data_IF_383977462069
#
_entry.id   IF_383977462069
#
_cell.length_a   1.000
_cell.length_b   1.000
_cell.length_c   1.000
_cell.angle_alpha   90.00
_cell.angle_beta   90.00
_cell.angle_gamma   90.00
#
_symmetry.space_group_name_H-M   'P 1'
#
loop_
_entity.id
_entity.type
_entity.pdbx_description
1 polymer ?
#
# COMPACT_ATOMS: atom_id res chain seq x y z
N UNK A 1 8.46 -8.78 -2.43
CA UNK A 1 8.17 -8.38 -1.22
C UNK A 1 8.99 -7.62 -0.28
N UNK A 2 10.28 -7.99 0.44
CA UNK A 2 10.74 -7.32 1.80
C UNK A 2 11.96 -6.64 0.93
N UNK A 3 12.46 -6.12 -0.43
CA UNK A 3 13.30 -5.50 -0.72
C UNK A 3 12.16 -3.87 -0.79
N UNK A 4 11.42 -3.93 -0.98
CA UNK A 4 9.86 -3.20 -1.30
C UNK A 4 9.73 -2.46 -0.27
N UNK A 5 9.63 -3.27 1.01
CA UNK A 5 9.55 -3.29 2.32
C UNK A 5 10.38 -2.29 2.87
N UNK A 6 11.58 -2.63 3.02
CA UNK A 6 12.57 -1.58 3.58
C UNK A 6 12.71 -0.57 3.02
N UNK A 7 12.57 -0.40 1.71
CA UNK A 7 12.18 1.00 1.08
C UNK A 7 11.70 1.64 1.43
N UNK A 8 10.44 1.11 1.97
CA UNK A 8 9.15 2.09 2.68
C UNK A 8 9.87 2.50 4.61
N UNK A 9 10.43 1.41 5.08
CA UNK A 9 10.84 1.40 6.45
C UNK A 9 11.70 2.71 6.15
N UNK A 10 13.03 2.32 5.25
CA UNK A 10 14.20 3.88 4.99
C UNK A 10 13.04 5.40 4.47
N UNK A 11 11.80 5.19 4.68
CA UNK A 11 11.11 6.57 4.14
C UNK A 11 11.57 7.50 2.61
N UNK A 12 11.53 5.68 1.82
CA UNK A 12 11.83 5.96 0.19
C UNK A 12 10.78 5.70 -0.72
N UNK A 13 9.54 5.95 -0.56
CA UNK A 13 8.38 5.61 -1.44
C UNK A 13 9.15 5.71 -2.80
N UNK A 14 9.65 6.82 -3.38
CA UNK A 14 9.90 6.71 -4.81
C UNK A 14 10.24 6.16 -5.26
N UNK A 15 11.06 5.81 -4.72
CA UNK A 15 12.04 4.65 -5.16
C UNK A 15 11.99 2.93 -4.88
N UNK A 16 10.64 2.60 -3.93
CA UNK A 16 9.71 1.74 -3.85
C UNK A 16 8.98 2.01 -5.29
N UNK A 17 8.51 2.67 -5.27
CA UNK A 17 7.21 2.67 -6.67
C UNK A 17 7.98 2.24 -7.75
N UNK A 18 10.01 3.25 -8.27
CA UNK A 18 10.04 3.29 -9.33
C UNK A 18 10.37 1.73 -9.40
N UNK A 19 11.03 0.88 -8.69
CA UNK A 19 11.45 -0.52 -8.25
C UNK A 19 10.54 -1.41 -8.47
N UNK A 20 9.08 -1.18 -8.19
CA UNK A 20 7.50 -1.88 -8.84
C UNK A 20 7.85 -1.57 -10.20
N UNK A 21 7.68 -0.69 -10.86
CA UNK A 21 7.22 -0.23 -12.02
C UNK A 21 8.04 -1.07 -13.21
N UNK A 22 9.63 -1.11 -13.01
CA UNK A 22 10.60 -1.50 -13.62
C UNK A 22 10.40 -2.83 -13.42
N UNK A 23 10.92 -3.64 -12.08
CA UNK A 23 10.26 -5.07 -11.88
C UNK A 23 9.08 -5.65 -12.73
N UNK A 24 8.13 -5.26 -13.01
CA UNK A 24 6.81 -5.46 -13.52
C UNK A 24 6.79 -5.47 -14.67
N UNK A 25 7.34 -4.41 -15.45
CA UNK A 25 6.73 -3.88 -16.71
C UNK A 25 7.30 -4.92 -17.85
N UNK A 26 8.11 -5.61 -17.42
CA UNK A 26 8.62 -6.81 -18.84
C UNK A 26 6.90 -7.84 -18.55
N UNK A 27 6.80 -8.48 -17.08
CA UNK A 27 5.74 -9.64 -17.04
C UNK A 27 4.37 -8.81 -17.94
N UNK A 28 4.09 -7.24 -17.45
CA UNK A 28 2.78 -6.65 -17.66
C UNK A 28 2.94 -6.51 -19.29
N UNK A 29 3.82 -6.32 -19.99
CA UNK A 29 3.95 -6.45 -21.36
C UNK A 29 3.60 -7.60 -22.60
N UNK A 30 3.65 -8.65 -21.49
CA UNK A 30 2.91 -10.00 -22.38
C UNK A 30 1.47 -10.11 -22.20
N UNK A 31 0.87 -10.00 -23.54
CA UNK A 31 -0.57 -9.69 -23.83
C UNK A 31 -1.36 -11.04 -23.33
N UNK A 32 -0.93 -12.15 -23.71
CA UNK A 32 -1.79 -13.22 -23.02
C UNK A 32 -1.86 -13.62 -21.79
N UNK A 33 -1.44 -12.57 -20.93
CA UNK A 33 -1.33 -13.31 -19.73
C UNK A 33 -1.48 -12.18 -18.61
N UNK A 34 -2.98 -13.10 -17.89
CA UNK A 34 -3.26 -11.75 -16.75
C UNK A 34 -2.83 -11.87 -15.46
N UNK A 35 -1.70 -12.65 -14.19
CA UNK A 35 -1.83 -13.13 -13.92
C UNK A 35 0.00 -12.84 -13.35
N UNK A 36 0.44 -13.11 -12.06
CA UNK A 36 2.05 -12.77 -11.55
C UNK A 36 2.63 -13.73 -11.74
N UNK A 37 3.82 -14.23 -12.33
CA UNK A 37 4.57 -15.31 -12.57
C UNK A 37 5.79 -14.70 -11.51
N UNK A 38 6.24 -16.66 -11.30
CA UNK A 38 6.92 -17.29 -10.30
C UNK A 38 8.58 -16.35 -10.50
N UNK A 39 8.83 -16.03 -11.49
CA UNK A 39 10.25 -15.50 -11.71
C UNK A 39 9.72 -14.20 -13.13
N UNK A 40 10.77 -13.68 -13.42
CA UNK A 40 10.59 -12.26 -14.03
C UNK A 40 10.06 -12.55 -15.63
N UNK A 41 10.19 -13.57 -15.91
CA UNK A 41 9.53 -14.00 -17.54
C UNK A 41 9.49 -15.61 -17.53
N UNK A 42 9.28 -15.88 -19.37
CA UNK A 42 8.92 -17.25 -19.79
C UNK A 42 10.09 -17.90 -19.75
N UNK A 43 10.51 -19.20 -19.93
CA UNK A 43 11.66 -19.62 -20.33
C UNK A 43 13.01 -19.45 -19.27
N UNK A 44 14.16 -19.16 -19.94
CA UNK A 44 15.33 -18.27 -19.18
C UNK A 44 14.88 -17.45 -18.36
N UNK A 45 14.28 -16.52 -18.53
CA UNK A 45 13.45 -15.43 -17.61
C UNK A 45 12.77 -15.67 -16.28
N UNK A 46 12.35 -17.27 -16.70
CA UNK A 46 11.59 -17.97 -15.39
C UNK A 46 12.30 -18.16 -14.31
N UNK A 47 13.65 -18.43 -14.68
CA UNK A 47 14.66 -19.59 -13.84
C UNK A 47 14.17 -21.07 -14.07
N UNK A 48 14.19 -21.41 -15.05
CA UNK A 48 13.84 -22.48 -15.79
C UNK A 48 12.38 -23.28 -16.02
N UNK A 49 11.46 -22.56 -16.02
CA UNK A 49 9.99 -22.76 -16.32
C UNK A 49 9.29 -22.62 -15.10
N UNK A 50 9.65 -21.67 -14.33
CA UNK A 50 8.24 -21.07 -13.39
C UNK A 50 7.19 -21.14 -13.69
N UNK A 51 6.04 -21.06 -12.83
CA UNK A 51 4.70 -20.73 -13.47
C UNK A 51 4.33 -19.57 -14.06
N UNK A 52 3.46 -19.15 -14.53
CA UNK A 52 2.87 -18.29 -14.67
C UNK A 52 1.40 -17.59 -14.39
N UNK A 53 1.30 -18.60 -13.48
CA UNK A 53 0.41 -17.95 -11.91
C UNK A 53 0.76 -18.15 -10.70
N UNK A 54 1.72 -17.51 -10.21
CA UNK A 54 2.56 -17.68 -8.58
C UNK A 54 1.86 -16.12 -7.65
N UNK A 55 1.23 -16.65 -7.16
CA UNK A 55 1.04 -15.27 -5.73
C UNK A 55 1.99 -14.74 -4.98
N UNK A 56 3.11 -15.41 -4.78
CA UNK A 56 4.26 -15.11 -4.07
C UNK A 56 5.12 -13.60 -4.68
N UNK A 57 5.01 -13.55 -6.25
CA UNK A 57 5.39 -11.84 -6.99
C UNK A 57 4.04 -10.98 -6.35
N UNK A 58 3.03 -11.49 -5.46
CA UNK A 58 2.16 -10.34 -5.30
C UNK A 58 2.58 -9.29 -4.36
N UNK A 59 3.71 -9.15 -3.90
CA UNK A 59 4.32 -8.76 -2.59
C UNK A 59 3.61 -7.15 -2.47
N UNK A 60 4.08 -6.25 -3.98
CA UNK A 60 3.76 -5.01 -3.96
C UNK A 60 1.79 -4.58 -3.80
N UNK A 61 1.15 -5.61 -3.97
CA UNK A 61 -0.06 -5.33 -3.65
C UNK A 61 -0.45 -4.95 -2.10
N UNK A 62 0.36 -5.84 -1.08
CA UNK A 62 0.14 -5.66 0.05
C UNK A 62 0.43 -4.73 0.54
N UNK A 63 2.02 -4.28 0.17
CA UNK A 63 2.35 -2.71 0.32
C UNK A 63 1.90 -1.55 -0.07
N UNK A 64 1.08 -1.80 -1.29
CA UNK A 64 0.32 -0.68 -1.84
C UNK A 64 -0.94 -0.33 -0.61
N UNK A 65 -1.55 -1.10 -0.16
CA UNK A 65 -2.47 -0.83 1.24
C UNK A 65 -1.87 -0.56 2.18
N UNK A 66 -0.88 -1.25 2.59
CA UNK A 66 -0.23 -1.13 3.93
C UNK A 66 0.87 0.30 3.87
N UNK A 67 1.85 0.54 2.74
CA UNK A 67 2.36 1.79 2.68
C UNK A 67 2.16 2.78 2.30
N UNK A 68 1.50 2.71 0.98
CA UNK A 68 1.01 3.92 0.03
C UNK A 68 0.03 4.65 0.41
N UNK A 69 -1.29 3.84 1.22
CA UNK A 69 -2.34 3.99 1.55
C UNK A 69 -2.10 4.05 2.92
N UNK A 70 -0.93 3.41 3.68
CA UNK A 70 -0.58 3.84 4.93
C UNK A 70 -1.29 2.60 6.03
N UNK A 71 -2.55 1.67 5.93
CA UNK A 71 -3.15 1.02 6.53
C UNK A 71 -2.50 -0.48 6.72
N UNK A 72 -1.83 0.29 8.26
CA UNK A 72 -0.88 -0.73 9.29
C UNK A 72 -1.18 -1.37 10.56
N UNK A 73 -1.86 -2.64 10.39
CA UNK A 73 -1.91 -3.05 11.71
C UNK A 73 -0.64 -2.78 12.86
N UNK A 74 -1.38 -2.26 14.41
CA UNK A 74 -0.67 -1.92 15.55
C UNK A 74 -1.44 -3.11 16.20
N UNK A 75 -1.67 -3.76 16.48
CA UNK A 75 -2.59 -5.02 17.01
C UNK A 75 -3.11 -5.84 16.52
N UNK A 76 -3.53 -7.24 16.67
CA UNK A 76 -4.11 -8.55 15.75
C UNK A 76 -5.64 -8.14 15.40
N UNK A 77 -5.63 -8.21 14.28
CA UNK A 77 -6.86 -8.37 14.18
C UNK A 77 -7.59 -7.00 13.52
N UNK A 78 -6.54 -5.42 13.44
CA UNK A 78 -6.44 -4.23 13.05
C UNK A 78 -7.46 -4.14 13.92
N UNK A 79 -7.68 -4.27 15.56
CA UNK A 79 -7.96 -3.57 17.19
C UNK A 79 -7.53 -2.55 16.72
N UNK A 80 -6.73 -2.04 16.61
CA UNK A 80 -6.17 -0.61 16.61
C UNK A 80 -4.96 -1.07 15.12
N UNK A 81 -4.81 0.39 14.38
CA UNK A 81 -4.32 0.12 13.47
C UNK A 81 -3.72 1.78 13.39
N UNK A 82 -2.36 1.86 11.98
CA UNK A 82 -1.74 3.51 11.74
C UNK A 82 -2.44 3.74 10.48
N UNK A 83 -2.89 4.72 9.96
CA UNK A 83 -2.86 5.40 8.92
C UNK A 83 -1.59 6.42 8.78
N UNK A 84 -0.41 6.06 8.02
CA UNK A 84 0.65 6.45 7.58
C UNK A 84 1.12 6.32 6.00
N UNK A 85 0.50 7.55 5.06
CA UNK A 85 0.12 7.36 4.27
C UNK A 85 1.93 7.88 3.04
N UNK A 86 2.49 6.85 2.30
CA UNK A 86 3.51 7.39 1.65
C UNK A 86 3.97 7.13 0.05
N UNK A 87 3.06 8.55 -0.16
CA UNK A 87 2.66 7.79 -1.49
C UNK A 87 3.76 8.48 -2.49
N UNK A 88 4.91 8.75 -2.11
CA UNK A 88 5.93 8.61 -3.44
C UNK A 88 5.44 9.93 -4.19
N UNK A 89 5.83 9.40 -5.66
CA UNK A 89 5.57 10.08 -6.44
C UNK A 89 4.18 10.22 -6.86
N UNK A 90 3.03 9.12 -6.55
CA UNK A 90 1.12 9.20 -6.96
C UNK A 90 1.15 10.45 -6.14
N UNK A 91 0.02 11.22 -6.97
CA UNK A 91 -1.19 12.15 -7.14
C UNK A 91 -2.37 11.70 -5.97
N UNK A 92 -3.18 10.24 -6.48
CA UNK A 92 -4.00 9.79 -5.60
C UNK A 92 -3.86 8.32 -5.29
N UNK A 93 -4.19 7.77 -4.58
CA UNK A 93 -4.72 6.51 -3.75
C UNK A 93 -5.44 5.97 -3.23
N UNK A 94 -5.98 5.01 -3.18
CA UNK A 94 -7.32 4.73 -2.34
C UNK A 94 -7.29 3.11 -1.86
N UNK A 95 -7.46 2.61 -0.61
CA UNK A 95 -7.18 0.89 -0.40
C UNK A 95 -8.39 0.81 0.47
N UNK A 96 -9.42 -0.11 0.15
CA UNK A 96 -10.21 -0.55 0.71
C UNK A 96 -9.87 -2.28 1.55
N UNK A 97 -9.34 -1.95 3.24
CA UNK A 97 -9.27 -3.61 3.76
C UNK A 97 -10.18 -3.94 4.66
N UNK A 98 -10.62 -5.07 3.91
CA UNK A 98 -11.69 -5.98 4.59
C UNK A 98 -11.58 -6.56 6.30
N UNK A 99 -12.10 -6.54 7.44
CA UNK A 99 -11.68 -6.82 8.44
C UNK A 99 -12.64 -7.39 8.86
N UNK A 100 -12.59 -8.26 10.02
CA UNK A 100 -14.04 -8.82 10.62
C UNK A 100 -14.73 -7.83 11.38
N UNK A 101 -13.96 -6.38 11.86
CA UNK A 101 -15.23 -5.16 12.24
C UNK A 101 -15.29 -4.67 10.90
N UNK A 102 -15.09 -4.71 10.09
CA UNK A 102 -15.80 -4.49 8.41
C UNK A 102 -14.75 -3.47 7.84
N UNK A 103 -14.98 -2.80 6.88
CA UNK A 103 -14.23 -2.46 6.00
C UNK A 103 -13.45 -0.77 6.22
N UNK A 104 -11.78 -0.78 6.61
CA UNK A 104 -11.15 0.20 6.67
C UNK A 104 -11.08 0.88 5.45
N UNK A 105 -11.63 2.01 4.49
CA UNK A 105 -11.59 2.58 3.66
C UNK A 105 -10.45 3.59 3.92
N UNK A 106 -9.01 4.05 2.59
CA UNK A 106 -8.65 5.19 2.93
C UNK A 106 -8.66 5.59 1.98
N UNK A 107 -9.02 6.91 1.47
CA UNK A 107 -8.59 7.46 -0.31
C UNK A 107 -7.95 9.17 0.21
N UNK A 108 -6.64 8.87 -0.78
CA UNK A 108 -5.91 9.73 -0.61
C UNK A 108 -5.69 10.52 -1.96
N UNK A 109 -5.23 11.88 -1.78
CA UNK A 109 -5.59 13.18 -2.77
C UNK A 109 -4.26 14.34 -2.86
N UNK A 110 -3.19 14.34 -3.40
CA UNK A 110 -2.46 15.71 -2.85
C UNK A 110 -2.80 16.75 -3.58
N UNK A 111 -2.70 17.80 -2.50
CA UNK A 111 -3.28 18.88 -2.69
C UNK A 111 -2.04 19.78 -2.26
N UNK A 112 -1.17 20.37 -3.42
CA UNK A 112 -0.22 21.24 -2.32
C UNK A 112 0.84 20.48 -2.23
N UNK A 113 1.25 21.12 -0.98
CA UNK A 113 1.62 20.77 0.21
C UNK A 113 1.21 20.08 1.25
N UNK A 114 -0.09 19.78 1.18
CA UNK A 114 -1.31 18.48 1.90
C UNK A 114 -1.46 17.36 1.20
N UNK A 115 -1.72 16.55 2.21
CA UNK A 115 -3.09 15.32 1.65
C UNK A 115 -4.28 15.36 2.32
N UNK A 116 -5.23 15.53 1.36
CA UNK A 116 -6.53 15.33 1.77
C UNK A 116 -6.61 13.96 2.13
N UNK A 117 -7.08 13.22 3.01
CA UNK A 117 -7.82 12.32 3.54
C UNK A 117 -9.04 12.12 3.91
N UNK A 118 -10.12 10.70 3.05
CA UNK A 118 -11.18 10.32 3.70
C UNK A 118 -10.81 9.33 4.39
N UNK A 119 -11.29 8.72 5.28
CA UNK A 119 -10.83 7.78 6.14
C UNK A 119 -12.18 6.75 6.76
N UNK A 120 -12.56 5.72 6.74
CA UNK A 120 -13.20 5.41 7.40
C UNK A 120 -12.98 3.80 8.30
N UNK A 121 -13.29 4.57 9.78
CA UNK A 121 -12.52 3.18 11.01
C UNK A 121 -13.89 2.66 10.88
N UNK A 122 -13.72 1.08 11.19
CA UNK A 122 -15.15 0.13 11.59
C UNK A 122 -15.22 0.33 13.28
N UNK A 123 -16.40 0.26 13.23
CA UNK A 123 -16.49 0.12 14.92
C UNK A 123 -15.96 -0.85 15.55
N UNK A 124 -15.47 -0.41 16.73
CA UNK A 124 -14.96 -1.56 18.03
C UNK A 124 -13.44 -1.72 18.01
N UNK A 125 -12.57 -0.46 16.51
CA UNK A 125 -11.65 -0.13 16.53
C UNK A 125 -11.07 1.63 16.65
N UNK A 126 -9.88 1.61 16.11
CA UNK A 126 -9.27 2.69 16.47
C UNK A 126 -7.88 2.91 15.44
N UNK A 127 -7.47 4.33 15.00
CA UNK A 127 -6.49 4.30 14.44
C UNK A 127 -5.64 5.75 14.77
N UNK A 128 -4.34 5.38 14.64
CA UNK A 128 -3.65 6.60 14.77
C UNK A 128 -3.17 7.16 13.52
N UNK A 129 -3.51 8.69 12.98
CA UNK A 129 -3.27 9.23 11.91
C UNK A 129 -1.75 9.77 11.86
N UNK A 130 -0.93 9.47 11.47
CA UNK A 130 0.32 10.10 11.12
C UNK A 130 0.53 11.17 10.26
N UNK A 131 0.64 12.16 10.15
CA UNK A 131 0.88 13.26 9.28
C UNK A 131 2.75 12.98 9.04
N UNK A 132 3.16 13.87 7.69
CA UNK A 132 4.59 13.89 7.21
C UNK A 132 5.55 14.52 8.22
N UNK A 133 5.06 15.44 8.96
CA UNK A 133 5.86 15.26 9.94
C UNK A 133 6.22 14.69 11.40
N UNK A 134 5.25 13.99 11.54
CA UNK A 134 5.48 12.53 12.08
C UNK A 134 4.55 13.31 13.31
N UNK A 135 3.54 14.29 13.44
CA UNK A 135 2.81 14.07 14.17
C UNK A 135 1.28 13.46 14.13
N UNK A 136 1.06 12.52 15.57
CA UNK A 136 -0.20 11.83 15.56
C UNK A 136 -1.28 12.16 16.05
N UNK A 137 -2.51 11.79 15.56
CA UNK A 137 -3.84 12.01 15.97
C UNK A 137 -4.70 11.10 15.65
N UNK A 138 -5.12 9.86 17.05
CA UNK A 138 -5.52 9.11 17.27
C UNK A 138 -7.48 9.65 16.75
N UNK A 139 -7.67 8.77 16.13
CA UNK A 139 -8.99 8.54 15.91
C UNK A 139 -10.37 7.48 16.19
N UNK A 140 -11.37 6.87 16.44
CA UNK A 140 -11.87 6.26 17.01
C UNK A 140 -13.02 5.93 15.80
N UNK A 141 -13.72 4.63 15.66
CA UNK A 141 -14.68 4.19 14.75
C UNK A 141 -15.38 5.97 13.95
N UNK A 142 -15.91 5.51 12.72
CA UNK A 142 -16.69 6.82 11.86
C UNK A 142 -15.60 7.03 10.61
N UNK A 143 -16.19 8.19 10.22
CA UNK A 143 -15.92 8.62 8.90
C UNK A 143 -15.27 9.64 9.32
N UNK A 144 -13.93 10.32 8.65
CA UNK A 144 -13.16 11.52 9.03
C UNK A 144 -12.63 12.22 7.70
N UNK A 145 -12.65 12.95 7.16
CA UNK A 145 -12.30 14.08 5.99
C UNK A 145 -11.13 14.78 6.68
N UNK A 146 -9.45 14.74 6.41
CA UNK A 146 -8.49 15.10 7.53
C UNK A 146 -7.73 15.78 6.15
N UNK A 147 -6.92 17.06 6.67
CA UNK A 147 -5.91 17.24 6.17
C UNK A 147 -4.78 17.12 6.19
N UNK A 148 -3.66 16.86 6.09
CA UNK A 148 -2.23 16.34 6.73
C UNK A 148 -1.31 17.31 5.57
N UNK A 149 -0.61 18.01 6.49
CA UNK A 149 0.46 18.58 6.19
C UNK A 149 1.19 17.50 4.97
N UNK A 150 1.75 17.83 4.32
CA UNK A 150 2.85 16.75 3.00
C UNK A 150 3.89 17.42 3.22
#
# INVERSE_FOLDING_TARGET
KYVLEALFHINSPEVALQRMRDRYAGMLSYKDYTTLFEGWGVGAEGFGGGTINHAWSGGPLTLLSQKVCGIEPTSPGFRTFRIKPQMGSLTEASASVPTHYGDIKVKLRKSGRTILMEIQVPEQTSAEVVSSKGKIQQIGSGTYNLKCPF
#
